data_IF_246780777241
#
_entry.id   IF_246780777241
#
_cell.length_a   1.000
_cell.length_b   1.000
_cell.length_c   1.000
_cell.angle_alpha   90.00
_cell.angle_beta   90.00
_cell.angle_gamma   90.00
#
_symmetry.space_group_name_H-M   'P 1'
#
loop_
_entity.id
_entity.type
_entity.pdbx_description
1 polymer ?
#
# COMPACT_ATOMS: atom_id res chain seq x y z
N UNK A 1 -0.32 4.93 -3.99
CA UNK A 1 0.66 3.86 -4.04
C UNK A 1 2.49 4.14 -4.25
N UNK A 2 2.83 5.20 -5.01
CA UNK A 2 4.57 5.36 -5.11
C UNK A 2 4.99 5.15 -3.76
N UNK A 3 4.19 6.19 -3.19
CA UNK A 3 4.44 7.26 -1.78
C UNK A 3 4.77 5.74 -0.64
N UNK A 4 3.54 5.16 -0.62
CA UNK A 4 3.79 3.79 0.36
C UNK A 4 4.37 2.95 0.03
N UNK A 5 5.12 2.55 -1.07
CA UNK A 5 5.93 1.92 -1.75
C UNK A 5 7.42 2.75 -0.68
N UNK A 6 7.23 3.92 -0.74
CA UNK A 6 8.74 5.00 -0.32
C UNK A 6 8.66 4.22 1.10
N UNK A 7 7.82 4.31 1.60
CA UNK A 7 7.49 4.08 3.48
C UNK A 7 8.07 2.66 3.95
N UNK A 8 7.49 1.61 2.90
CA UNK A 8 8.04 0.22 3.23
C UNK A 8 9.21 0.31 3.28
N UNK A 9 9.86 0.71 1.83
CA UNK A 9 11.38 0.43 1.42
C UNK A 9 12.06 1.21 2.87
N UNK A 10 11.63 2.16 3.31
CA UNK A 10 11.81 3.19 4.58
C UNK A 10 12.38 2.50 5.75
N UNK A 11 10.83 1.80 6.04
CA UNK A 11 11.10 0.62 7.02
C UNK A 11 12.24 0.16 6.71
N UNK A 12 12.30 -0.70 6.04
CA UNK A 12 13.32 -2.08 5.87
C UNK A 12 14.65 -1.59 5.69
N UNK A 13 15.11 -0.01 5.87
CA UNK A 13 16.28 0.59 6.15
C UNK A 13 16.78 0.84 7.33
N UNK A 14 15.30 1.36 7.65
CA UNK A 14 15.80 1.99 9.46
C UNK A 14 15.44 1.12 10.58
N UNK A 15 14.67 0.02 9.79
CA UNK A 15 14.78 -0.83 11.05
C UNK A 15 13.06 -0.39 12.10
N UNK A 16 12.56 0.67 11.38
CA UNK A 16 11.96 1.28 12.50
C UNK A 16 10.39 2.00 11.88
N UNK A 17 9.24 1.92 12.45
CA UNK A 17 7.67 2.66 11.34
C UNK A 17 7.88 3.73 12.44
N UNK A 18 7.55 4.66 11.44
CA UNK A 18 7.62 6.37 11.65
C UNK A 18 6.66 6.30 12.17
N UNK A 19 5.51 5.94 12.02
CA UNK A 19 3.95 6.44 12.45
C UNK A 19 3.19 4.87 13.16
N UNK A 20 3.37 4.45 14.14
CA UNK A 20 2.95 3.33 14.68
C UNK A 20 1.50 3.37 14.91
N UNK A 21 0.82 4.60 15.53
CA UNK A 21 -0.38 4.83 15.73
C UNK A 21 -1.31 4.77 14.42
N UNK A 22 -0.51 4.86 13.10
CA UNK A 22 -1.51 5.26 11.61
C UNK A 22 -1.44 3.36 11.40
N UNK A 23 -0.28 3.37 11.30
CA UNK A 23 -0.08 1.43 11.19
C UNK A 23 -1.29 0.64 11.97
N UNK A 24 -1.43 0.74 12.86
CA UNK A 24 -2.14 -0.02 14.12
C UNK A 24 -3.94 0.57 13.38
N UNK A 25 -4.05 1.37 13.18
CA UNK A 25 -5.84 2.03 12.81
C UNK A 25 -5.74 1.39 11.52
N UNK A 26 -4.78 1.20 10.46
CA UNK A 26 -4.95 0.77 9.17
C UNK A 26 -5.01 -0.58 9.06
N UNK A 27 -4.43 -1.57 10.29
CA UNK A 27 -3.92 -3.42 10.19
C UNK A 27 -5.44 -2.99 10.75
N UNK A 28 -5.98 -2.58 11.94
CA UNK A 28 -7.43 -2.39 12.11
C UNK A 28 -8.72 -2.65 11.09
N UNK A 29 -8.57 -1.76 10.03
CA UNK A 29 -9.43 -1.81 9.05
C UNK A 29 -8.97 -1.99 7.82
N UNK A 30 -7.90 -2.83 7.63
CA UNK A 30 -7.26 -3.33 6.17
C UNK A 30 -8.64 -4.24 5.16
N UNK A 31 -9.42 -4.60 5.79
CA UNK A 31 -10.56 -5.10 4.93
C UNK A 31 -11.49 -3.92 4.25
N UNK A 32 -11.52 -3.04 4.67
CA UNK A 32 -12.93 -2.20 4.82
C UNK A 32 -11.77 -1.25 3.43
N UNK A 33 -10.41 -1.01 4.04
CA UNK A 33 -9.65 -0.33 3.28
C UNK A 33 -9.47 -0.88 1.98
N UNK A 34 -9.25 -2.23 2.02
CA UNK A 34 -8.70 -3.11 0.53
C UNK A 34 -10.29 -3.27 -0.15
N UNK A 35 -11.71 -3.03 0.51
CA UNK A 35 -13.12 -2.73 -0.61
C UNK A 35 -12.46 -1.74 -1.26
N UNK A 36 -12.91 -0.35 -0.41
CA UNK A 36 -12.72 1.04 -0.93
C UNK A 36 -11.72 0.96 -2.16
N UNK A 37 -10.27 0.59 -1.71
CA UNK A 37 -9.20 0.98 -3.01
C UNK A 37 -9.82 0.24 -4.28
N UNK A 38 -10.34 -1.38 -3.99
CA UNK A 38 -10.99 -2.08 -5.30
C UNK A 38 -12.22 -1.13 -5.84
N UNK A 39 -13.21 -0.90 -5.33
CA UNK A 39 -14.56 0.17 -5.96
C UNK A 39 -13.72 1.53 -7.05
N UNK A 40 -12.02 1.82 -5.95
CA UNK A 40 -11.63 3.11 -6.71
C UNK A 40 -11.63 2.27 -7.98
N UNK A 41 -10.50 1.55 -8.11
CA UNK A 41 -9.92 0.67 -9.02
C UNK A 41 -10.69 0.97 -9.97
N UNK A 42 -11.80 0.12 -10.18
CA UNK A 42 -12.43 -0.70 -10.59
C UNK A 42 -13.65 0.75 -11.40
N UNK A 43 -13.37 2.08 -10.52
CA UNK A 43 -14.82 2.60 -11.10
C UNK A 43 -13.90 3.96 -11.97
N UNK A 44 -12.98 3.62 -12.73
CA UNK A 44 -11.86 4.71 -13.35
C UNK A 44 -12.20 6.26 -12.93
N UNK A 45 -12.40 6.63 -12.01
CA UNK A 45 -12.99 7.89 -11.36
C UNK A 45 -12.11 8.42 -10.25
N UNK A 46 -10.74 8.59 -10.34
CA UNK A 46 -9.76 9.24 -9.27
C UNK A 46 -10.35 10.15 -8.62
N UNK A 47 -11.30 10.00 -8.54
CA UNK A 47 -12.06 12.09 -8.08
C UNK A 47 -12.22 11.59 -6.78
N UNK A 48 -12.27 10.54 -6.35
CA UNK A 48 -12.37 10.52 -4.21
C UNK A 48 -11.23 10.09 -3.08
N UNK A 49 -10.47 9.52 -3.29
CA UNK A 49 -9.60 9.27 -2.50
C UNK A 49 -8.33 8.50 -2.63
N UNK A 50 -7.35 7.94 -3.60
CA UNK A 50 -6.26 7.66 -3.63
C UNK A 50 -5.50 9.16 -3.44
N UNK A 51 -5.77 10.40 -3.56
CA UNK A 51 -5.07 11.05 -3.10
C UNK A 51 -5.33 12.05 -2.33
N UNK A 52 -6.09 12.37 -1.29
CA UNK A 52 -6.58 13.37 -0.60
C UNK A 52 -6.11 14.09 0.25
N UNK A 53 -4.19 14.57 0.36
CA UNK A 53 -3.62 14.77 1.23
C UNK A 53 -4.34 16.17 1.19
N UNK A 54 -5.60 17.74 0.39
CA UNK A 54 -6.12 18.76 0.62
C UNK A 54 -7.15 18.35 1.69
N UNK A 55 -7.76 17.03 1.45
CA UNK A 55 -8.92 17.07 2.30
C UNK A 55 -8.71 16.11 3.65
N UNK A 56 -8.34 15.25 3.90
CA UNK A 56 -8.30 14.43 5.68
C UNK A 56 -7.92 15.21 6.11
N UNK A 57 -9.06 15.76 6.87
CA UNK A 57 -8.54 16.74 8.13
C UNK A 57 -8.87 16.36 9.40
N UNK A 58 -9.24 14.63 9.38
CA UNK A 58 -9.71 13.98 10.68
C UNK A 58 -9.40 12.59 9.95
N UNK A 59 -8.41 11.91 9.94
CA UNK A 59 -8.13 10.76 9.21
C UNK A 59 -6.42 10.54 8.87
N UNK A 60 -6.00 9.70 9.50
CA UNK A 60 -4.57 9.58 9.30
C UNK A 60 -4.53 9.09 7.55
N UNK A 61 -3.27 9.56 7.08
CA UNK A 61 -3.07 9.19 5.68
C UNK A 61 -4.01 8.49 4.61
N UNK A 62 -3.83 9.01 3.42
CA UNK A 62 -4.52 8.44 2.42
C UNK A 62 -4.74 7.03 2.15
N UNK A 63 -5.75 6.90 1.70
CA UNK A 63 -6.16 5.39 1.46
C UNK A 63 -4.76 4.41 0.31
N UNK A 64 -4.61 5.70 -0.39
CA UNK A 64 -3.65 4.60 -1.79
C UNK A 64 -2.38 4.81 -0.98
N UNK A 65 -1.76 5.67 0.09
CA UNK A 65 -0.55 5.31 0.59
C UNK A 65 -0.94 4.50 1.75
N UNK A 66 -1.86 3.65 2.57
CA UNK A 66 -1.49 2.43 3.50
C UNK A 66 -1.73 1.25 2.61
N UNK A 67 -2.57 1.61 1.49
CA UNK A 67 -2.89 0.34 0.34
C UNK A 67 -1.48 0.39 -0.52
N UNK A 68 -0.42 0.94 -0.89
CA UNK A 68 0.95 0.79 -1.40
C UNK A 68 2.00 0.30 -0.67
N UNK A 69 1.39 1.07 0.46
CA UNK A 69 2.66 -0.20 1.53
C UNK A 69 2.29 -1.64 1.61
N UNK A 70 1.02 -2.06 2.03
CA UNK A 70 0.85 -2.86 2.28
C UNK A 70 0.44 -3.99 1.19
N UNK A 71 0.71 -3.75 0.00
CA UNK A 71 1.02 -4.14 -1.62
C UNK A 71 2.76 -4.51 -1.35
N UNK A 72 3.15 -3.57 -1.35
CA UNK A 72 4.66 -3.56 -1.19
C UNK A 72 5.15 -4.85 -0.32
N UNK A 73 4.55 -4.43 0.62
CA UNK A 73 5.10 -5.69 1.93
C UNK A 73 5.05 -6.67 1.68
N UNK A 74 3.23 -7.20 0.85
CA UNK A 74 3.34 -8.66 0.93
C UNK A 74 4.22 -9.31 -0.62
N UNK A 75 4.04 -8.13 -1.23
CA UNK A 75 5.13 -8.82 -2.58
C UNK A 75 6.53 -9.31 -2.12
N UNK A 76 7.00 -8.29 -1.39
CA UNK A 76 8.43 -8.36 -0.74
C UNK A 76 8.44 -9.39 0.72
N UNK A 77 7.32 -9.93 1.45
CA UNK A 77 7.38 -11.40 1.72
C UNK A 77 7.07 -12.49 0.73
N UNK A 78 6.49 -12.00 -0.03
CA UNK A 78 6.69 -13.81 -0.70
C UNK A 78 7.50 -13.71 -1.88
N UNK A 79 8.09 -12.69 -2.06
CA UNK A 79 9.85 -13.00 -3.31
C UNK A 79 10.90 -13.68 -2.67
N UNK A 80 11.47 -14.41 -3.28
CA UNK A 80 12.27 -15.17 -3.31
C UNK A 80 13.82 -14.74 -2.92
N UNK A 81 13.82 -13.45 -3.75
CA UNK A 81 14.82 -12.42 -3.82
C UNK A 81 14.50 -11.42 -3.34
N UNK A 82 14.86 -11.27 -1.67
CA UNK A 82 15.03 -9.78 -1.45
C UNK A 82 15.52 -8.55 -2.17
N UNK A 83 16.44 -8.40 -2.47
CA UNK A 83 17.47 -7.80 -3.31
C UNK A 83 16.72 -6.99 -4.26
N UNK A 84 15.87 -8.37 -5.27
CA UNK A 84 15.32 -7.77 -6.52
C UNK A 84 13.92 -7.29 -6.26
N UNK A 85 13.29 -8.09 -4.97
CA UNK A 85 12.15 -7.63 -4.78
C UNK A 85 12.22 -6.09 -4.24
N UNK A 86 13.36 -5.26 -3.98
CA UNK A 86 13.28 -3.93 -3.51
C UNK A 86 13.56 -3.09 -4.67
N UNK A 87 14.15 -3.49 -5.99
CA UNK A 87 14.19 -2.91 -6.76
C UNK A 87 12.79 -2.88 -7.42
N UNK A 88 12.25 -4.04 -7.75
CA UNK A 88 10.94 -4.17 -8.59
C UNK A 88 10.16 -3.21 -7.61
N UNK A 89 10.02 -2.91 -6.55
CA UNK A 89 9.15 -2.03 -5.67
C UNK A 89 9.44 -0.20 -5.93
N UNK A 90 11.22 -0.22 -6.47
CA UNK A 90 11.54 1.05 -6.60
C UNK A 90 10.96 1.21 -7.83
N UNK A 91 11.11 0.39 -8.58
CA UNK A 91 11.18 0.48 -10.35
C UNK A 91 9.65 0.39 -10.81
N UNK A 92 8.91 0.22 -10.11
CA UNK A 92 8.04 -0.23 -10.66
C UNK A 92 7.09 1.22 -11.23
N UNK A 93 6.29 0.33 -12.78
CA UNK A 93 5.87 1.27 -13.54
C UNK A 93 4.13 1.18 -13.83
N UNK A 94 3.93 -0.58 -13.71
CA UNK A 94 2.69 -0.55 -13.76
C UNK A 94 1.98 -1.43 -12.11
N UNK A 95 1.66 -0.12 -11.94
CA UNK A 95 0.54 -0.67 -10.78
C UNK A 95 -0.37 -2.02 -10.39
N UNK A 96 -1.29 -2.17 -11.63
CA UNK A 96 -2.16 -3.38 -11.73
C UNK A 96 -1.42 -4.57 -12.07
N UNK A 97 -0.32 -4.76 -12.82
CA UNK A 97 0.54 -5.88 -13.03
C UNK A 97 1.04 -6.22 -11.55
N UNK A 98 1.93 -4.79 -11.03
CA UNK A 98 2.51 -5.07 -9.78
C UNK A 98 1.24 -6.10 -8.53
N UNK A 99 0.21 -5.00 -8.30
CA UNK A 99 -0.88 -5.40 -7.52
C UNK A 99 -1.25 -7.60 -7.93
N UNK A 100 -0.84 -7.63 -9.16
CA UNK A 100 -1.20 -9.57 -9.39
C UNK A 100 -0.20 -10.12 -9.04
N UNK A 101 1.34 -9.58 -9.35
CA UNK A 101 2.19 -10.32 -8.83
C UNK A 101 2.21 -10.53 -7.69
N UNK A 102 2.48 -8.65 -6.33
CA UNK A 102 2.12 -9.09 -5.14
C UNK A 102 1.31 -10.04 -4.28
N UNK A 103 0.30 -10.68 -4.87
CA UNK A 103 -0.39 -11.97 -4.43
C UNK A 103 -1.71 -11.28 -3.41
N UNK A 104 -1.48 -9.93 -3.13
CA UNK A 104 -2.42 -9.08 -2.48
C UNK A 104 -3.66 -9.37 -2.40
N UNK A 105 -4.26 -9.16 -3.27
CA UNK A 105 -5.81 -9.50 -3.18
C UNK A 105 -6.31 -10.80 -3.36
N UNK A 106 -5.14 -12.17 -3.19
CA UNK A 106 -5.54 -13.21 -2.53
C UNK A 106 -5.02 -13.57 -1.32
N UNK A 107 -4.25 -12.98 -0.37
CA UNK A 107 -4.34 -12.47 1.01
C UNK A 107 -5.97 -12.69 1.48
N UNK A 108 -5.75 -13.57 2.79
CA UNK A 108 -6.71 -13.09 3.94
C UNK A 108 -6.99 -11.44 4.44
N UNK A 109 -7.27 -10.72 4.44
CA UNK A 109 -7.56 -9.86 4.87
C UNK A 109 -8.48 -9.78 6.40
N UNK A 110 -7.92 -9.34 7.81
CA UNK A 110 -8.19 -9.34 9.00
C UNK A 110 -8.70 -7.83 9.35
#
# INVERSE_FOLDING_TARGET
MREGFCDFVGELITCGQINLTAKEYGDSHEEQFWQEFKNELCNRSVKNGLYNYDTAKDKPADLGYYMGYKIAEEYYKNAADKKQAVIDIIEMTDPMEFLQISKYDQKEKK
#
